data_IF_917727742778
#
_entry.id   IF_917727742778
#
_cell.length_a   1.000
_cell.length_b   1.000
_cell.length_c   1.000
_cell.angle_alpha   90.00
_cell.angle_beta   90.00
_cell.angle_gamma   90.00
#
_symmetry.space_group_name_H-M   'P 1'
#
loop_
_entity.id
_entity.type
_entity.pdbx_description
1 polymer ?
#
# COMPACT_ATOMS: atom_id res chain seq x y z
N UNK A 1 45.57 5.02 18.80
CA UNK A 1 43.98 5.08 18.94
C UNK A 1 42.79 5.48 18.64
N UNK A 2 43.15 6.75 19.74
CA UNK A 2 41.85 8.13 19.88
C UNK A 2 41.76 8.83 18.57
N UNK A 3 42.38 9.31 18.00
CA UNK A 3 41.98 10.33 16.53
C UNK A 3 41.78 9.00 15.31
N UNK A 4 41.71 7.40 15.30
CA UNK A 4 41.14 6.60 14.28
C UNK A 4 40.04 6.38 14.63
N UNK A 5 39.41 6.38 16.13
CA UNK A 5 38.05 6.29 16.63
C UNK A 5 36.94 7.60 15.74
N UNK A 6 37.55 8.67 16.02
CA UNK A 6 36.79 9.55 15.74
C UNK A 6 36.74 10.36 14.27
N UNK A 7 37.81 9.39 13.55
CA UNK A 7 37.45 9.50 11.85
C UNK A 7 36.57 8.40 11.43
N UNK A 8 36.60 7.31 12.36
CA UNK A 8 35.20 6.24 12.09
C UNK A 8 34.06 6.66 12.45
N UNK A 9 33.80 7.27 13.35
CA UNK A 9 32.36 8.27 13.93
C UNK A 9 32.03 9.09 12.84
N UNK A 10 33.06 9.82 12.59
CA UNK A 10 32.85 11.02 12.13
C UNK A 10 32.43 10.65 10.62
N UNK A 11 33.07 9.72 9.58
CA UNK A 11 32.71 8.90 8.76
C UNK A 11 31.19 8.46 8.97
N UNK A 12 30.91 7.82 9.73
CA UNK A 12 29.49 6.72 9.93
C UNK A 12 28.42 7.95 10.28
N UNK A 13 28.67 9.22 10.84
CA UNK A 13 27.56 10.03 10.97
C UNK A 13 27.27 10.62 9.45
N UNK A 14 28.21 10.85 8.54
CA UNK A 14 28.29 11.78 7.70
C UNK A 14 28.00 10.96 6.63
N UNK A 15 27.79 9.56 6.66
CA UNK A 15 27.03 8.44 5.80
C UNK A 15 25.52 8.51 5.89
N UNK A 16 25.67 8.57 7.31
CA UNK A 16 24.13 8.63 7.65
C UNK A 16 23.14 9.68 7.21
N UNK A 17 23.78 10.66 7.22
CA UNK A 17 23.33 12.21 6.83
C UNK A 17 23.34 12.45 5.41
N UNK A 18 23.78 11.35 4.66
CA UNK A 18 24.02 11.68 2.87
C UNK A 18 22.56 10.41 2.26
N UNK A 19 22.54 9.43 2.84
CA UNK A 19 21.62 8.87 2.78
C UNK A 19 20.07 9.41 3.22
N UNK A 20 19.87 9.93 3.73
CA UNK A 20 18.63 10.89 4.23
C UNK A 20 18.42 11.94 3.49
N UNK A 21 19.19 12.53 2.65
CA UNK A 21 19.34 13.74 1.63
C UNK A 21 18.76 13.05 0.32
N UNK A 22 19.58 11.78 -0.01
CA UNK A 22 19.29 11.21 -1.15
C UNK A 22 17.78 10.21 -1.53
N UNK A 23 17.25 9.82 -0.61
CA UNK A 23 15.56 9.08 -0.42
C UNK A 23 15.06 10.60 -0.28
N UNK A 24 15.44 11.66 0.12
CA UNK A 24 14.26 12.64 0.19
C UNK A 24 14.23 13.13 -1.40
N UNK A 25 15.54 13.48 -1.89
CA UNK A 25 15.40 13.96 -3.24
C UNK A 25 14.61 12.82 -4.49
N UNK A 26 14.96 11.46 -4.17
CA UNK A 26 13.94 10.43 -4.53
C UNK A 26 12.81 10.32 -4.49
N UNK A 27 12.37 10.57 -3.45
CA UNK A 27 10.96 10.67 -2.96
C UNK A 27 10.25 11.91 -3.34
N UNK A 28 10.70 13.06 -3.32
CA UNK A 28 10.29 14.39 -4.51
C UNK A 28 10.56 14.15 -5.72
N UNK A 29 11.18 13.71 -6.41
CA UNK A 29 11.14 13.28 -7.84
C UNK A 29 9.97 12.18 -8.23
N UNK A 30 9.87 11.14 -7.25
CA UNK A 30 8.73 10.61 -7.79
C UNK A 30 7.75 10.58 -6.91
N UNK A 31 7.44 11.78 -6.47
CA UNK A 31 6.15 12.57 -6.14
C UNK A 31 5.77 13.24 -6.91
N UNK A 32 6.76 14.28 -7.28
CA UNK A 32 6.24 15.38 -8.48
C UNK A 32 6.22 14.68 -9.87
N UNK A 33 6.60 13.38 -10.04
CA UNK A 33 6.13 12.30 -11.51
C UNK A 33 4.78 11.65 -11.44
N UNK A 34 4.41 11.60 -10.66
CA UNK A 34 3.11 10.83 -9.91
C UNK A 34 2.16 12.03 -9.98
N UNK A 35 2.44 13.37 -9.38
CA UNK A 35 1.64 14.16 -10.00
C UNK A 35 1.56 14.69 -10.93
N UNK A 36 2.22 15.01 -11.76
CA UNK A 36 2.79 15.43 -12.94
C UNK A 36 2.15 14.49 -14.37
N UNK A 37 1.98 13.22 -13.44
CA UNK A 37 1.13 11.82 -14.68
C UNK A 37 -0.34 12.06 -13.97
N UNK A 38 -1.15 13.37 -13.35
CA UNK A 38 -2.44 12.98 -13.45
C UNK A 38 -2.97 13.91 -14.35
N UNK A 39 -3.78 13.01 -15.08
CA UNK A 39 -4.65 13.59 -16.33
C UNK A 39 -5.53 15.22 -15.62
N UNK A 40 -5.41 15.73 -16.75
CA UNK A 40 -6.82 16.80 -16.54
C UNK A 40 -7.85 16.95 -16.13
N UNK A 41 -8.72 16.16 -15.72
CA UNK A 41 -9.69 15.55 -15.28
C UNK A 41 -9.49 15.30 -13.73
N UNK A 42 -8.23 15.06 -13.38
CA UNK A 42 -7.92 14.90 -11.91
C UNK A 42 -7.99 13.16 -11.87
N UNK A 43 -7.66 12.66 -12.82
CA UNK A 43 -7.51 11.11 -12.55
C UNK A 43 -6.55 10.39 -12.88
N UNK A 44 -5.93 9.26 -12.51
CA UNK A 44 -4.39 8.15 -12.33
C UNK A 44 -4.92 7.23 -13.29
N UNK A 45 -3.89 7.05 -14.59
CA UNK A 45 -4.59 5.53 -15.14
C UNK A 45 -5.14 5.75 -16.35
N UNK A 46 -5.15 4.63 -16.86
CA UNK A 46 -5.88 5.16 -18.08
C UNK A 46 -7.72 4.56 -18.29
N UNK A 47 -8.18 5.95 -18.35
CA UNK A 47 -9.94 6.04 -17.88
C UNK A 47 -9.86 5.89 -16.31
N UNK A 48 -9.06 6.38 -15.97
CA UNK A 48 -9.12 6.61 -14.16
C UNK A 48 -9.09 5.45 -13.37
N UNK A 49 -8.82 3.83 -13.78
CA UNK A 49 -8.93 2.77 -13.18
C UNK A 49 -8.13 2.81 -11.47
N UNK A 50 -6.82 3.93 -12.06
CA UNK A 50 -6.21 3.47 -10.73
C UNK A 50 -6.18 4.69 -9.76
N UNK A 51 -7.25 5.75 -10.33
CA UNK A 51 -7.30 6.72 -9.11
C UNK A 51 -7.62 6.99 -7.96
N UNK A 52 -8.67 6.28 -7.43
CA UNK A 52 -8.48 5.45 -6.27
C UNK A 52 -7.78 5.41 -5.17
N UNK A 53 -7.03 4.35 -6.09
CA UNK A 53 -5.97 3.98 -5.23
C UNK A 53 -4.57 4.76 -5.01
N UNK A 54 -4.45 5.50 -5.89
CA UNK A 54 -3.48 6.62 -6.18
C UNK A 54 -3.58 7.30 -5.16
N UNK A 55 -5.41 7.62 -5.01
CA UNK A 55 -5.21 9.28 -4.22
C UNK A 55 -5.31 8.87 -2.82
N UNK A 56 -5.87 7.17 -2.36
CA UNK A 56 -5.68 6.58 -0.57
C UNK A 56 -4.17 6.41 -0.66
N UNK A 57 -2.99 5.74 -0.89
CA UNK A 57 -1.60 5.78 -0.52
C UNK A 57 -1.29 7.50 -0.74
N UNK A 58 -1.31 8.00 -1.34
CA UNK A 58 -0.82 9.53 -1.10
C UNK A 58 -1.59 10.21 -0.21
N UNK A 59 -2.55 10.14 0.15
CA UNK A 59 -3.04 10.63 1.64
C UNK A 59 -2.80 10.09 2.69
N UNK A 60 -2.83 8.60 2.51
CA UNK A 60 -2.27 7.87 3.38
C UNK A 60 -0.66 8.07 4.08
N UNK A 61 0.62 8.43 2.97
CA UNK A 61 1.54 8.78 2.99
C UNK A 61 2.01 9.92 3.58
N UNK A 62 1.32 10.88 2.79
CA UNK A 62 1.83 12.61 2.73
C UNK A 62 0.73 13.47 3.36
N UNK A 63 -0.77 12.81 3.86
CA UNK A 63 -1.49 13.83 4.14
C UNK A 63 -2.41 14.54 3.07
N UNK A 64 -2.98 15.19 3.61
CA UNK A 64 -3.93 16.06 2.28
C UNK A 64 -3.48 17.24 2.05
N UNK A 65 -3.19 18.38 2.83
CA UNK A 65 -2.29 19.20 2.64
C UNK A 65 -1.20 19.27 1.41
N UNK A 66 -0.22 19.02 2.02
CA UNK A 66 0.80 18.53 0.95
C UNK A 66 0.58 18.19 -0.92
N UNK A 67 -0.61 17.91 -0.81
CA UNK A 67 -1.15 17.09 -2.55
C UNK A 67 -2.03 17.99 -2.81
N UNK A 68 -2.48 19.15 -1.95
CA UNK A 68 -2.85 20.43 -2.68
C UNK A 68 -4.43 20.01 -3.61
N UNK A 69 -4.86 21.16 -4.41
CA UNK A 69 -5.26 20.92 -5.76
C UNK A 69 -5.32 19.56 -6.46
N UNK A 70 -3.92 18.44 -6.22
CA UNK A 70 -4.26 17.54 -7.04
C UNK A 70 -4.89 16.38 -6.26
N UNK A 71 -4.91 15.94 -4.95
CA UNK A 71 -5.93 15.44 -4.15
C UNK A 71 -7.60 16.06 -4.63
N UNK A 72 -7.54 17.38 -4.52
CA UNK A 72 -8.91 18.10 -4.62
C UNK A 72 -9.84 17.67 -6.10
N UNK A 73 -9.01 17.56 -7.09
CA UNK A 73 -9.19 17.13 -8.76
C UNK A 73 -9.59 15.61 -8.53
N UNK A 74 -8.73 14.62 -8.00
CA UNK A 74 -9.23 13.33 -7.95
C UNK A 74 -10.55 12.99 -7.04
N UNK A 75 -10.39 13.79 -5.97
CA UNK A 75 -11.74 13.27 -5.54
C UNK A 75 -12.59 13.68 -5.86
N UNK A 76 -12.93 15.18 -6.80
CA UNK A 76 -14.04 15.07 -7.56
C UNK A 76 -14.24 14.07 -8.72
N UNK A 77 -12.98 13.77 -9.47
CA UNK A 77 -13.01 12.84 -10.16
C UNK A 77 -13.43 11.42 -9.79
N UNK A 78 -13.76 10.59 -8.57
CA UNK A 78 -14.13 9.92 -7.93
C UNK A 78 -15.13 9.95 -7.98
N UNK A 79 -16.37 10.99 -7.45
CA UNK A 79 -17.23 11.34 -7.22
C UNK A 79 -18.26 11.42 -8.17
N UNK A 80 -17.78 11.88 -9.31
CA UNK A 80 -18.32 12.31 -10.79
C UNK A 80 -18.33 10.75 -11.41
N UNK A 81 -17.49 9.73 -11.29
CA UNK A 81 -17.53 8.91 -11.96
C UNK A 81 -17.33 7.21 -10.97
N UNK A 82 -17.23 7.36 -9.72
CA UNK A 82 -17.91 5.84 -9.23
C UNK A 82 -19.13 6.08 -8.62
N UNK A 83 -19.77 5.22 -8.87
CA UNK A 83 -21.30 5.13 -8.79
C UNK A 83 -21.11 4.60 -6.69
N UNK A 84 -21.98 5.22 -6.12
CA UNK A 84 -22.21 4.57 -4.49
C UNK A 84 -22.45 3.30 -4.92
N UNK A 85 -21.98 2.43 -3.91
CA UNK A 85 -22.64 1.13 -3.64
C UNK A 85 -24.28 0.96 -3.78
N UNK A 86 -24.59 0.68 -4.37
CA UNK A 86 -26.36 -0.10 -4.59
C UNK A 86 -26.96 -0.54 -4.61
N UNK A 87 -27.28 -1.22 -3.56
CA UNK A 87 -27.46 -2.33 -2.76
C UNK A 87 -26.81 -3.91 -2.40
N UNK A 88 -27.72 -4.63 -1.50
CA UNK A 88 -26.47 -6.07 -1.02
C UNK A 88 -25.02 -6.01 -1.56
N UNK A 89 -24.00 -6.24 -0.28
CA UNK A 89 -22.57 -6.58 -0.93
C UNK A 89 -22.76 -7.53 -2.22
N UNK A 90 -23.17 -8.47 -1.62
CA UNK A 90 -23.09 -9.95 -2.76
C UNK A 90 -24.37 -9.71 -3.67
N UNK A 91 -25.04 -9.76 -4.46
CA UNK A 91 -25.76 -10.02 -5.59
C UNK A 91 -25.17 -11.33 -6.27
N UNK A 92 -26.16 -12.83 -5.86
CA UNK A 92 -25.87 -14.17 -6.45
C UNK A 92 -26.86 -13.90 -7.49
N UNK A 93 -26.46 -14.21 -9.02
CA UNK A 93 -27.32 -14.05 -9.75
C UNK A 93 -28.51 -15.30 -9.63
N UNK A 94 -29.55 -15.24 -10.20
CA UNK A 94 -30.28 -16.43 -9.45
C UNK A 94 -30.75 -17.62 -11.15
N UNK A 95 -29.54 -17.50 -11.69
CA UNK A 95 -29.40 -18.06 -13.26
C UNK A 95 -27.95 -18.98 -13.25
N UNK A 96 -27.41 -19.26 -11.75
CA UNK A 96 -26.17 -19.58 -11.86
C UNK A 96 -25.07 -19.63 -12.93
N UNK A 97 -25.33 -18.46 -13.64
CA UNK A 97 -24.22 -18.11 -14.20
C UNK A 97 -23.03 -17.24 -14.25
N UNK A 98 -21.90 -17.90 -14.08
CA UNK A 98 -20.75 -17.37 -13.80
C UNK A 98 -19.93 -16.01 -13.59
N UNK A 99 -20.51 -15.17 -13.69
CA UNK A 99 -20.96 -13.66 -13.14
C UNK A 99 -20.38 -14.17 -11.64
N UNK A 100 -19.50 -14.63 -11.42
CA UNK A 100 -18.53 -15.08 -9.66
C UNK A 100 -19.22 -13.88 -8.40
N UNK A 101 -20.40 -14.12 -8.17
CA UNK A 101 -20.61 -12.79 -6.70
C UNK A 101 -20.00 -11.95 -5.94
N UNK A 102 -18.84 -12.61 -5.88
CA UNK A 102 -17.85 -11.92 -4.96
C UNK A 102 -17.06 -11.10 -5.75
N UNK A 103 -17.14 -10.53 -7.52
CA UNK A 103 -16.35 -9.80 -8.06
C UNK A 103 -17.48 -8.47 -8.11
N UNK A 104 -18.63 -8.51 -7.67
CA UNK A 104 -19.03 -7.26 -7.75
C UNK A 104 -19.01 -6.65 -6.44
N UNK A 105 -19.69 -7.55 -5.47
CA UNK A 105 -19.15 -7.28 -3.91
C UNK A 105 -17.63 -6.61 -3.85
N UNK A 106 -16.63 -7.06 -4.77
CA UNK A 106 -15.32 -6.58 -4.29
C UNK A 106 -15.77 -5.13 -4.68
N UNK A 107 -15.94 -4.80 -5.94
CA UNK A 107 -16.53 -3.58 -6.92
C UNK A 107 -17.39 -3.41 -6.38
N UNK A 108 -18.13 -3.22 -5.31
CA UNK A 108 -18.36 -2.12 -4.33
C UNK A 108 -18.21 -1.99 -3.24
N UNK A 109 -17.20 -2.85 -2.31
CA UNK A 109 -16.52 -2.46 -1.55
C UNK A 109 -14.75 -1.21 -2.01
N UNK A 110 -14.51 -1.70 -3.32
CA UNK A 110 -13.83 -0.53 -3.89
C UNK A 110 -14.08 0.56 -3.76
N UNK A 111 -16.07 1.03 -4.48
CA UNK A 111 -15.81 2.02 -4.50
C UNK A 111 -16.53 2.98 -3.11
N UNK A 112 -16.59 1.90 -2.84
CA UNK A 112 -17.39 2.43 -1.13
C UNK A 112 -15.94 3.51 -0.82
N UNK A 113 -14.82 2.84 -1.03
CA UNK A 113 -13.55 3.23 -0.09
C UNK A 113 -13.14 4.33 -1.26
N UNK A 114 -13.03 4.58 -2.08
CA UNK A 114 -12.32 5.71 -3.24
C UNK A 114 -13.50 6.64 -2.75
N UNK A 115 -15.06 6.49 -2.57
CA UNK A 115 -15.78 7.60 -2.40
C UNK A 115 -15.82 7.96 -0.80
N UNK A 116 -15.20 7.00 -0.02
CA UNK A 116 -14.95 7.70 1.47
C UNK A 116 -13.65 8.30 1.55
N UNK A 117 -12.83 8.00 0.80
CA UNK A 117 -11.53 8.87 0.58
C UNK A 117 -11.25 10.45 0.01
N UNK A 118 -12.43 10.17 -1.03
CA UNK A 118 -12.25 11.68 -1.51
C UNK A 118 -13.37 12.58 -0.67
N UNK A 119 -14.10 12.53 -0.19
CA UNK A 119 -15.25 12.50 0.77
C UNK A 119 -14.53 13.68 2.06
N UNK A 120 -13.60 12.57 2.36
CA UNK A 120 -12.27 12.92 3.54
C UNK A 120 -11.60 14.12 3.14
N UNK A 121 -10.85 14.32 1.51
CA UNK A 121 -10.00 14.97 0.87
C UNK A 121 -11.34 16.21 0.74
N UNK A 122 -12.10 15.94 0.40
CA UNK A 122 -13.11 17.59 0.78
C UNK A 122 -13.78 18.03 1.46
N UNK A 123 -12.99 17.86 3.22
CA UNK A 123 -13.72 17.89 4.07
C UNK A 123 -15.14 17.54 4.66
N UNK A 124 -15.75 16.92 4.07
CA UNK A 124 -17.18 16.25 4.14
C UNK A 124 -17.36 15.12 5.26
N UNK A 125 -18.14 15.17 6.09
CA UNK A 125 -18.91 14.17 7.00
C UNK A 125 -18.16 12.91 6.34
N UNK A 126 -17.37 11.54 6.48
CA UNK A 126 -17.15 10.44 6.18
C UNK A 126 -18.01 9.77 7.75
N UNK A 127 -18.74 9.88 8.45
CA UNK A 127 -18.91 9.11 9.81
C UNK A 127 -20.18 8.39 9.40
N UNK A 128 -21.17 9.15 8.66
CA UNK A 128 -22.28 8.15 8.47
C UNK A 128 -21.99 7.02 6.91
N UNK A 129 -20.77 7.32 5.85
CA UNK A 129 -20.41 6.66 5.05
C UNK A 129 -20.06 5.44 5.85
N UNK A 130 -18.77 5.68 6.38
CA UNK A 130 -17.84 4.37 7.51
C UNK A 130 -19.03 3.81 8.03
N UNK A 131 -20.37 4.41 8.90
CA UNK A 131 -21.03 3.41 9.72
C UNK A 131 -21.41 2.60 8.80
N UNK A 132 -22.32 2.98 7.36
CA UNK A 132 -23.07 2.18 6.61
C UNK A 132 -22.11 1.13 6.37
N UNK A 133 -21.00 1.28 5.58
CA UNK A 133 -19.74 0.48 5.16
C UNK A 133 -19.58 -0.33 6.41
N UNK A 134 -19.15 0.16 7.51
CA UNK A 134 -19.25 -0.96 8.55
C UNK A 134 -19.95 -2.16 8.94
N UNK A 135 -21.49 -1.91 8.66
CA UNK A 135 -22.45 -2.51 8.82
C UNK A 135 -23.15 -3.36 7.71
N UNK A 136 -22.51 -2.83 6.53
CA UNK A 136 -22.73 -3.85 5.62
C UNK A 136 -21.79 -4.94 5.68
N UNK A 137 -20.28 -4.76 6.14
CA UNK A 137 -19.21 -5.88 6.29
C UNK A 137 -19.58 -6.71 7.16
N UNK A 138 -20.30 -6.73 8.20
CA UNK A 138 -20.50 -6.69 9.58
C UNK A 138 -21.65 -7.52 9.15
N UNK A 139 -22.95 -7.42 8.19
CA UNK A 139 -24.06 -8.15 7.40
C UNK A 139 -23.47 -9.21 6.46
N UNK A 140 -22.40 -8.65 5.50
CA UNK A 140 -22.03 -9.90 5.00
C UNK A 140 -20.91 -10.93 5.39
N UNK A 141 -20.48 -10.87 6.42
CA UNK A 141 -18.86 -11.12 7.11
C UNK A 141 -19.33 -12.88 6.90
N UNK A 142 -20.13 -13.71 7.13
CA UNK A 142 -19.87 -15.16 6.79
C UNK A 142 -19.82 -15.69 5.39
N UNK A 143 -20.04 -14.78 4.80
CA UNK A 143 -20.26 -14.91 2.76
C UNK A 143 -18.56 -14.54 2.60
N UNK A 144 -18.13 -13.29 3.13
CA UNK A 144 -16.56 -12.87 3.33
C UNK A 144 -15.44 -14.40 3.75
N UNK A 145 -15.98 -14.62 4.74
CA UNK A 145 -15.08 -15.93 5.31
C UNK A 145 -15.19 -17.36 4.52
N UNK A 146 -15.75 -17.35 3.43
CA UNK A 146 -15.90 -18.37 2.03
C UNK A 146 -15.24 -18.08 1.30
N UNK A 147 -14.57 -17.00 0.70
CA UNK A 147 -14.07 -16.56 -0.29
C UNK A 147 -12.45 -16.72 -0.45
N UNK A 148 -12.09 -17.40 -1.47
CA UNK A 148 -11.08 -17.94 -1.89
C UNK A 148 -9.84 -17.19 -1.10
N UNK A 149 -8.18 -17.16 -0.98
CA UNK A 149 -7.44 -16.93 -0.12
C UNK A 149 -6.44 -15.85 -1.28
N UNK A 150 -7.00 -15.29 -2.58
CA UNK A 150 -6.50 -14.28 -3.24
C UNK A 150 -7.57 -13.39 -3.05
N UNK A 151 -9.45 -13.91 -3.53
CA UNK A 151 -10.00 -12.74 -3.51
C UNK A 151 -10.81 -12.62 -2.23
N UNK A 152 -10.27 -12.94 -0.97
CA UNK A 152 -10.26 -12.41 -0.04
C UNK A 152 -9.27 -11.52 0.76
N UNK A 153 -7.97 -11.56 0.40
CA UNK A 153 -6.99 -10.63 -0.01
C UNK A 153 -7.14 -9.17 -0.72
N UNK A 154 -8.18 -9.23 -1.72
CA UNK A 154 -8.37 -8.13 -2.41
C UNK A 154 -9.15 -7.59 -1.54
N UNK A 155 -10.28 -8.10 -1.00
CA UNK A 155 -11.40 -7.58 -0.09
C UNK A 155 -10.35 -6.71 1.16
N UNK A 156 -9.47 -7.25 1.90
CA UNK A 156 -8.98 -6.96 3.00
C UNK A 156 -7.96 -5.84 2.41
N UNK A 157 -7.47 -5.39 1.03
CA UNK A 157 -6.35 -4.17 0.88
C UNK A 157 -7.73 -3.29 0.54
N UNK A 158 -8.91 -3.22 -0.14
CA UNK A 158 -9.83 -2.71 -0.33
C UNK A 158 -10.52 -1.97 0.87
N UNK A 159 -10.92 -2.51 2.05
CA UNK A 159 -11.37 -2.85 3.20
C UNK A 159 -10.49 -1.12 4.20
N UNK A 160 -9.01 -1.53 4.16
CA UNK A 160 -8.01 -0.68 4.58
C UNK A 160 -8.47 0.08 3.90
N UNK A 161 -7.91 0.50 2.20
CA UNK A 161 -8.22 2.00 1.57
C UNK A 161 -9.02 2.39 2.14
N UNK A 162 -10.33 2.24 2.04
CA UNK A 162 -11.54 2.54 2.77
C UNK A 162 -11.73 3.03 4.17
N UNK A 163 -10.72 2.69 4.76
CA UNK A 163 -10.49 2.84 6.48
C UNK A 163 -12.08 2.41 7.40
N UNK A 164 -12.37 1.15 6.55
CA UNK A 164 -13.77 0.43 7.09
C UNK A 164 -12.96 -0.79 8.04
N UNK A 165 -13.82 -0.85 9.50
CA UNK A 165 -13.03 -2.16 10.37
C UNK A 165 -13.45 -3.21 10.20
N UNK A 166 -12.47 -3.79 10.26
CA UNK A 166 -12.43 -5.35 10.05
C UNK A 166 -13.12 -6.03 11.33
N UNK A 167 -14.09 -7.03 10.93
CA UNK A 167 -14.72 -7.59 11.73
C UNK A 167 -13.69 -8.71 12.50
N UNK A 168 -14.12 -9.03 13.93
CA UNK A 168 -13.21 -10.46 14.37
C UNK A 168 -12.91 -11.56 14.09
N UNK A 169 -14.21 -12.16 12.87
CA UNK A 169 -13.99 -13.31 12.18
C UNK A 169 -12.80 -12.99 11.25
N UNK A 170 -13.11 -11.85 10.17
CA UNK A 170 -12.24 -11.70 8.96
C UNK A 170 -10.75 -10.89 9.62
N UNK A 171 -10.67 -10.58 10.90
CA UNK A 171 -8.97 -10.30 11.36
C UNK A 171 -8.84 -11.85 12.00
N UNK A 172 -9.44 -13.23 12.00
CA UNK A 172 -9.05 -14.13 12.68
C UNK A 172 -8.62 -14.94 11.52
N UNK A 173 -9.41 -14.47 10.27
CA UNK A 173 -9.35 -15.14 8.78
C UNK A 173 -7.79 -14.92 8.26
N UNK A 174 -7.56 -13.52 8.35
CA UNK A 174 -6.37 -12.75 8.28
C UNK A 174 -5.00 -13.70 8.91
N UNK A 175 -5.73 -13.67 10.11
CA UNK A 175 -4.47 -13.78 11.11
C UNK A 175 -4.31 -15.82 10.30
N UNK A 176 -5.16 -16.84 10.38
CA UNK A 176 -5.23 -18.01 9.93
C UNK A 176 -4.35 -17.65 8.61
N UNK A 177 -4.62 -16.69 7.40
CA UNK A 177 -3.64 -16.81 6.18
C UNK A 177 -2.35 -16.60 6.51
N UNK A 178 -2.62 -15.77 7.22
CA UNK A 178 -0.74 -15.32 7.80
C UNK A 178 -0.21 -16.85 8.26
N UNK A 179 -0.36 -17.50 9.38
CA UNK A 179 -0.05 -18.23 10.13
C UNK A 179 0.39 -19.71 8.47
N UNK A 180 -0.65 -19.54 7.88
CA UNK A 180 -0.49 -20.99 6.81
C UNK A 180 0.38 -20.78 5.79
N UNK A 181 0.50 -18.94 5.69
CA UNK A 181 1.82 -18.29 4.60
C UNK A 181 2.84 -19.13 5.38
N UNK A 182 3.32 -18.90 6.35
CA UNK A 182 4.38 -19.05 7.45
C UNK A 182 4.87 -20.57 7.11
N UNK A 183 4.02 -21.65 7.28
CA UNK A 183 4.01 -23.02 7.02
C UNK A 183 4.26 -23.46 5.32
N UNK A 184 3.73 -22.90 4.65
CA UNK A 184 3.90 -22.76 2.95
C UNK A 184 4.79 -22.31 2.83
N UNK A 185 5.83 -20.66 3.39
CA UNK A 185 7.07 -20.30 2.90
C UNK A 185 6.30 -19.28 1.91
N UNK A 186 5.40 -18.97 2.08
CA UNK A 186 4.72 -18.12 0.91
C UNK A 186 3.99 -16.86 1.60
N UNK A 187 4.56 -15.99 1.57
CA UNK A 187 4.02 -14.44 2.50
C UNK A 187 3.10 -13.97 1.32
N UNK A 188 2.03 -13.10 2.03
CA UNK A 188 0.48 -12.59 1.12
C UNK A 188 1.36 -11.43 1.66
N UNK A 189 2.11 -10.74 0.86
CA UNK A 189 2.92 -9.70 0.99
C UNK A 189 1.10 -8.27 0.71
N UNK A 190 0.16 -8.56 0.04
CA UNK A 190 -1.01 -7.91 0.52
C UNK A 190 -2.12 -7.46 1.32
N UNK A 191 -1.89 -9.08 1.96
CA UNK A 191 -2.61 -9.16 3.78
C UNK A 191 -1.93 -8.17 4.83
N UNK A 192 -0.45 -8.99 4.30
CA UNK A 192 0.57 -8.45 5.39
C UNK A 192 1.07 -6.62 5.68
N UNK A 193 0.86 -6.08 4.18
CA UNK A 193 0.89 -4.85 3.74
C UNK A 193 -0.39 -4.14 3.87
N UNK A 194 -1.72 -4.48 4.08
CA UNK A 194 -3.19 -4.38 4.14
C UNK A 194 -3.27 -4.27 6.02
N UNK A 195 -2.56 -5.43 7.15
CA UNK A 195 -2.82 -5.28 8.37
C UNK A 195 -1.91 -4.28 8.91
N UNK A 196 -1.22 -4.05 8.40
CA UNK A 196 0.36 -3.53 9.10
C UNK A 196 -0.68 -1.95 9.20
N UNK A 197 -0.85 -1.25 7.93
CA UNK A 197 -1.54 -0.37 7.53
C UNK A 197 -2.24 0.04 8.59
N UNK A 198 -3.37 -0.57 8.87
CA UNK A 198 -4.42 -0.76 10.23
C UNK A 198 -3.59 -0.36 11.75
N UNK A 199 -2.46 -0.71 11.71
CA UNK A 199 -1.74 -0.56 12.70
C UNK A 199 -1.94 -1.68 13.38
N UNK A 200 -2.21 -2.95 12.93
CA UNK A 200 -2.23 -4.81 13.58
C UNK A 200 -0.87 -4.77 13.66
N UNK A 201 -0.46 -5.13 14.79
CA UNK A 201 1.02 -5.89 14.99
C UNK A 201 0.87 -7.22 13.92
N UNK A 202 2.11 -7.18 13.18
CA UNK A 202 2.37 -8.62 13.09
C UNK A 202 3.13 -9.25 13.56
N UNK A 203 2.66 -10.79 13.58
CA UNK A 203 3.05 -11.50 14.44
C UNK A 203 4.90 -11.54 13.82
N UNK A 204 5.22 -12.02 14.73
CA UNK A 204 7.16 -11.84 15.01
C UNK A 204 7.59 -12.93 13.31
N UNK A 205 6.96 -13.84 13.43
CA UNK A 205 7.29 -15.01 12.19
C UNK A 205 7.04 -14.97 10.64
N UNK A 206 5.95 -13.92 11.08
CA UNK A 206 4.75 -13.45 9.89
C UNK A 206 6.69 -12.40 9.23
N UNK A 207 7.04 -11.20 10.42
CA UNK A 207 8.10 -10.37 9.92
C UNK A 207 9.45 -11.10 9.48
N UNK A 208 9.74 -11.88 10.00
CA UNK A 208 11.35 -12.98 9.97
C UNK A 208 10.43 -13.37 8.24
N UNK A 209 9.22 -14.46 7.66
CA UNK A 209 9.11 -14.91 6.90
C UNK A 209 9.11 -13.63 5.69
N UNK A 210 9.09 -12.44 6.16
CA UNK A 210 9.07 -11.62 4.88
C UNK A 210 10.20 -11.13 4.40
N UNK A 211 10.98 -11.15 5.83
CA UNK A 211 12.76 -10.40 5.45
C UNK A 211 13.52 -11.65 4.75
N UNK A 212 13.09 -12.97 5.13
CA UNK A 212 13.86 -13.99 4.39
C UNK A 212 13.45 -14.08 2.96
N UNK A 213 12.00 -13.65 2.91
CA UNK A 213 11.78 -13.92 1.65
C UNK A 213 12.55 -12.69 0.37
N UNK A 214 12.16 -11.26 1.46
CA UNK A 214 12.80 -10.51 0.50
C UNK A 214 14.52 -10.09 0.21
N UNK A 215 14.99 -11.30 1.09
CA UNK A 215 16.39 -11.77 1.07
C UNK A 215 16.71 -12.49 -0.25
N UNK A 216 16.07 -13.71 -0.31
CA UNK A 216 16.04 -14.79 -1.67
C UNK A 216 15.70 -13.55 -2.74
N UNK A 217 14.64 -13.07 -2.78
CA UNK A 217 14.61 -11.95 -4.38
C UNK A 217 15.59 -11.07 -4.11
N UNK A 218 16.45 -10.74 -3.35
CA UNK A 218 17.37 -9.57 -3.70
C UNK A 218 18.70 -10.46 -4.30
N UNK A 219 19.02 -11.48 -3.28
CA UNK A 219 19.88 -12.55 -3.88
C UNK A 219 20.15 -13.11 -5.19
N UNK A 220 18.49 -13.36 -5.54
CA UNK A 220 18.15 -14.15 -7.34
C UNK A 220 18.47 -12.61 -8.03
N UNK A 221 18.74 -11.60 -8.01
CA UNK A 221 18.29 -10.01 -8.74
C UNK A 221 19.71 -10.45 -9.52
N UNK A 222 19.45 -9.82 -11.16
CA UNK A 222 20.31 -10.03 -11.67
C UNK A 222 20.26 -8.03 -12.72
N UNK A 223 20.08 -7.33 -11.59
CA UNK A 223 19.71 -5.98 -12.27
C UNK A 223 18.20 -5.64 -13.43
N UNK A 224 17.61 -6.73 -13.73
CA UNK A 224 16.75 -6.41 -14.12
C UNK A 224 15.12 -7.10 -13.64
N UNK A 225 14.56 -5.26 -12.93
CA UNK A 225 13.37 -5.45 -12.23
C UNK A 225 12.41 -5.82 -12.79
N UNK A 226 11.74 -6.79 -13.02
CA UNK A 226 10.22 -6.39 -13.35
C UNK A 226 9.34 -5.63 -12.44
N UNK A 227 8.32 -5.02 -12.96
CA UNK A 227 7.96 -3.96 -12.02
C UNK A 227 6.88 -4.68 -10.66
N UNK A 228 6.37 -5.98 -11.02
CA UNK A 228 5.84 -6.65 -10.26
C UNK A 228 6.95 -6.64 -8.72
N UNK A 229 7.79 -6.71 -9.14
CA UNK A 229 9.11 -7.56 -7.97
C UNK A 229 9.45 -6.29 -7.29
N UNK A 230 9.73 -4.97 -8.06
CA UNK A 230 9.60 -3.44 -7.27
C UNK A 230 8.17 -3.51 -6.17
N UNK A 231 7.12 -3.60 -6.91
CA UNK A 231 5.87 -3.16 -6.05
C UNK A 231 5.69 -4.22 -5.02
N UNK A 232 6.12 -6.12 -5.17
CA UNK A 232 6.54 -6.63 -3.67
C UNK A 232 7.64 -6.15 -3.02
N UNK A 233 8.64 -5.98 -3.19
CA UNK A 233 9.44 -5.42 -2.52
C UNK A 233 9.39 -3.79 -1.53
N UNK A 234 8.69 -2.80 -2.63
CA UNK A 234 8.30 -1.94 -1.57
C UNK A 234 7.25 -1.98 -0.47
N UNK A 235 6.42 -2.93 -1.06
CA UNK A 235 5.15 -3.23 -0.46
C UNK A 235 5.65 -4.09 1.20
N UNK A 236 6.28 -5.03 1.39
CA UNK A 236 7.06 -5.36 1.70
C UNK A 236 7.88 -4.71 3.08
N UNK A 237 8.79 -3.83 2.49
CA UNK A 237 9.46 -2.63 3.17
C UNK A 237 8.49 -1.95 3.94
N UNK A 238 7.23 -1.37 3.38
CA UNK A 238 6.33 -0.65 4.27
C UNK A 238 6.18 -1.44 5.50
N UNK A 239 5.42 -2.86 5.21
CA UNK A 239 4.88 -3.71 6.20
C UNK A 239 6.16 -3.72 7.12
N UNK A 240 7.60 -3.96 7.31
CA UNK A 240 8.41 -4.42 7.70
C UNK A 240 9.31 -2.74 8.44
N UNK A 241 8.71 -1.71 7.87
CA UNK A 241 8.69 -0.59 8.39
C UNK A 241 7.44 0.08 9.63
N UNK A 242 6.51 -0.32 9.23
CA UNK A 242 5.35 -0.08 9.81
C UNK A 242 5.11 -1.46 11.19
N UNK A 243 5.67 -2.43 11.07
CA UNK A 243 5.76 -3.03 11.73
C UNK A 243 6.62 -3.34 13.31
N UNK A 244 7.70 -2.09 12.97
CA UNK A 244 8.54 -1.65 13.70
C UNK A 244 9.71 -3.26 14.05
N UNK A 245 9.55 -3.76 13.22
CA UNK A 245 10.65 -4.98 13.06
C UNK A 245 11.69 -4.57 12.40
N UNK A 246 13.45 -4.94 13.45
CA UNK A 246 14.62 -4.62 13.10
C UNK A 246 14.90 -5.05 11.69
N UNK A 247 15.41 -4.54 11.05
CA UNK A 247 16.17 -5.65 9.90
C UNK A 247 17.27 -4.25 9.32
N UNK A 248 18.46 -5.23 9.01
CA UNK A 248 19.45 -4.69 8.34
C UNK A 248 19.56 -4.76 6.71
N UNK A 249 18.02 -5.39 6.42
CA UNK A 249 17.85 -5.75 5.28
C UNK A 249 17.24 -4.23 4.42
N UNK A 250 16.66 -3.75 4.99
CA UNK A 250 15.90 -2.25 5.23
C UNK A 250 16.82 -1.60 4.28
N UNK A 251 18.57 -1.48 4.66
CA UNK A 251 19.26 -0.51 4.15
C UNK A 251 19.76 -1.02 2.47
N UNK A 252 19.86 -2.00 2.26
CA UNK A 252 20.21 -2.92 1.31
C UNK A 252 19.15 -2.60 0.61
N UNK A 253 17.46 -2.84 0.86
CA UNK A 253 16.86 -2.68 -0.65
C UNK A 253 16.43 -0.80 -0.30
N UNK A 254 16.45 -0.07 0.71
CA UNK A 254 16.98 1.38 0.06
C UNK A 254 18.01 1.67 -0.97
N UNK A 255 18.92 1.25 -0.76
CA UNK A 255 20.24 1.72 -1.45
C UNK A 255 19.80 1.02 -2.83
N UNK A 256 19.03 -0.25 -3.57
CA UNK A 256 19.01 -0.49 -4.35
C UNK A 256 17.42 0.13 -5.01
N UNK A 257 16.50 0.67 -4.19
CA UNK A 257 15.36 1.28 -4.80
C UNK A 257 16.13 2.44 -5.49
N UNK A 258 16.97 3.41 -4.73
CA UNK A 258 17.62 4.44 -4.90
C UNK A 258 18.48 4.05 -6.48
N UNK A 259 19.02 2.99 -6.49
CA UNK A 259 20.04 2.55 -7.74
C UNK A 259 19.31 2.40 -9.13
N UNK A 260 17.63 2.18 -8.82
CA UNK A 260 16.64 2.23 -9.78
C UNK A 260 16.05 2.62 -10.54
N UNK A 261 16.06 4.46 -9.43
CA UNK A 261 15.11 5.51 -10.00
C UNK A 261 16.20 5.82 -11.72
N UNK A 262 14.79 5.87 -12.17
CA UNK A 262 14.95 6.27 -13.68
C UNK A 262 14.96 7.94 -13.52
N UNK A 263 15.47 8.42 -14.97
CA UNK A 263 16.26 9.68 -14.83
C UNK A 263 14.80 11.09 -14.69
N UNK A 264 13.53 10.40 -14.81
CA UNK A 264 12.60 11.36 -14.83
C UNK A 264 11.73 11.29 -13.59
N UNK A 265 12.47 10.35 -12.78
CA UNK A 265 12.02 10.53 -11.11
C UNK A 265 11.24 8.97 -10.39
N UNK A 266 10.80 8.30 -12.10
CA UNK A 266 9.45 7.26 -11.53
C UNK A 266 10.75 6.09 -11.17
N UNK A 267 9.76 4.59 -10.89
CA UNK A 267 10.76 3.40 -11.15
C UNK A 267 9.57 2.98 -11.89
N UNK A 268 10.23 1.20 -12.23
CA UNK A 268 9.59 0.88 -13.48
C UNK A 268 9.55 1.42 -14.70
N UNK A 269 8.90 0.27 -15.70
CA UNK A 269 8.74 0.36 -17.18
C UNK A 269 7.76 -0.02 -17.69
N UNK A 270 6.49 -0.74 -17.42
CA UNK A 270 5.68 -0.86 -17.73
C UNK A 270 3.93 -0.79 -16.92
N UNK A 271 4.35 -0.93 -15.28
CA UNK A 271 3.66 -0.42 -14.28
C UNK A 271 4.25 0.62 -13.87
N UNK A 272 4.63 1.65 -14.19
CA UNK A 272 4.88 2.82 -13.77
C UNK A 272 4.64 3.88 -12.76
N UNK A 273 3.74 4.18 -12.54
CA UNK A 273 2.80 4.45 -11.83
C UNK A 273 2.36 3.83 -10.25
N UNK A 274 2.20 2.86 -10.53
CA UNK A 274 2.29 1.84 -9.32
C UNK A 274 3.53 1.17 -9.01
N UNK A 275 4.42 0.86 -9.44
CA UNK A 275 6.04 0.88 -9.20
C UNK A 275 6.23 2.27 -8.15
N UNK A 276 5.94 3.32 -8.79
CA UNK A 276 6.38 4.41 -8.37
C UNK A 276 5.88 5.23 -7.03
N UNK A 277 4.42 4.79 -6.99
CA UNK A 277 3.50 4.56 -6.26
C UNK A 277 3.94 4.20 -4.83
N UNK A 278 4.53 2.82 -5.02
CA UNK A 278 4.60 2.00 -3.54
C UNK A 278 6.24 2.11 -3.21
N UNK A 279 6.74 2.39 -4.06
CA UNK A 279 8.63 2.99 -3.40
C UNK A 279 8.61 4.03 -3.11
N UNK A 280 8.01 5.37 -3.52
CA UNK A 280 7.64 6.76 -2.76
C UNK A 280 7.15 6.18 -1.40
N UNK A 281 6.28 5.84 -1.19
CA UNK A 281 5.63 5.55 -0.20
C UNK A 281 6.51 4.75 0.87
N UNK A 282 7.19 3.17 0.65
CA UNK A 282 8.33 2.58 0.97
C UNK A 282 9.63 3.39 1.67
N UNK A 283 9.75 4.36 0.65
CA UNK A 283 11.11 5.50 1.14
C UNK A 283 10.66 6.30 2.44
N UNK A 284 9.18 6.40 2.40
CA UNK A 284 8.51 7.81 3.34
C UNK A 284 8.49 7.14 4.63
N UNK A 285 7.76 5.65 4.82
CA UNK A 285 8.22 5.12 5.97
C UNK A 285 8.97 4.40 6.72
N UNK A 286 10.34 4.44 5.41
CA UNK A 286 11.82 3.99 6.14
C UNK A 286 12.69 5.20 6.78
N UNK A 287 12.24 6.54 5.85
CA UNK A 287 13.03 7.52 6.50
C UNK A 287 12.25 8.53 7.76
N UNK A 288 10.80 8.09 8.20
CA UNK A 288 9.80 8.01 9.68
C UNK A 288 10.19 7.44 10.50
N UNK A 289 10.57 6.38 10.33
CA UNK A 289 11.42 5.03 10.96
C UNK A 289 12.66 5.34 11.48
N UNK A 290 13.48 6.02 10.62
CA UNK A 290 15.08 6.62 11.15
C UNK A 290 14.59 7.52 12.10
N UNK A 291 13.68 8.43 12.27
CA UNK A 291 13.30 10.08 12.50
C UNK A 291 13.44 9.46 13.91
N UNK A 292 13.05 8.46 14.35
CA UNK A 292 12.50 7.35 15.69
C UNK A 292 13.28 6.96 16.69
N UNK A 293 14.62 6.79 16.22
CA UNK A 293 15.79 6.32 16.95
C UNK A 293 16.25 7.48 17.24
#
# INVERSE_FOLDING_TARGET
>A
MRKCLFLVLLMSVVSLGLSNIEIQIAMEKGLNWILASQTRDGSWGRGGESTGGVLSVLVDTFGIEPLGESAIKAANYILLNVKPPMGPLLEFNENGDQESPHLLGVTRLVDAGYINIALEVLGKRTVTHRMIMNQLVAENEEELLKLDKATFGNIIHMLVMGRFGLTYGILGRCIDILAGAVEEDKPTYGIVYALTKYAYPLPEEVAELCERRLKELLDKWDGSLVDLQLIITARAMTALCLSGFRSTLLDEIVHLLLSHQNDDGSWGSEYKLEATLFVVEALQHYQSKEKKK
#
